data_IF_283628267022
#
_entry.id   IF_283628267022
#
_cell.length_a   1.000
_cell.length_b   1.000
_cell.length_c   1.000
_cell.angle_alpha   90.00
_cell.angle_beta   90.00
_cell.angle_gamma   90.00
#
_symmetry.space_group_name_H-M   'P 1'
#
loop_
_entity.id
_entity.type
_entity.pdbx_description
1 polymer ?
#
# COMPACT_ATOMS: atom_id res chain seq x y z
N UNK A 1 -4.05 -12.18 -16.42
CA UNK A 1 -2.88 -12.05 -15.58
C UNK A 1 -1.75 -11.57 -15.93
N UNK A 2 -1.05 -11.59 -17.13
CA UNK A 2 -0.26 -10.70 -17.46
C UNK A 2 0.13 -9.61 -17.18
N UNK A 3 -1.27 -8.69 -17.70
CA UNK A 3 -1.33 -7.51 -17.61
C UNK A 3 -0.92 -6.95 -15.80
N UNK A 4 -1.96 -7.68 -15.12
CA UNK A 4 -1.67 -7.53 -13.63
C UNK A 4 -0.40 -7.97 -12.81
N UNK A 5 0.12 -8.86 -13.29
CA UNK A 5 1.96 -9.54 -13.04
C UNK A 5 2.31 -8.13 -13.19
N UNK A 6 2.51 -7.57 -14.65
CA UNK A 6 3.49 -5.83 -15.28
C UNK A 6 2.96 -4.74 -14.62
N UNK A 7 1.78 -4.64 -14.22
CA UNK A 7 1.23 -3.68 -13.00
C UNK A 7 1.92 -4.02 -11.74
N UNK A 8 2.17 -4.80 -11.06
CA UNK A 8 2.78 -5.10 -9.89
C UNK A 8 3.85 -4.67 -9.79
N UNK A 9 4.80 -5.55 -10.89
CA UNK A 9 6.27 -5.11 -11.23
C UNK A 9 6.73 -3.76 -11.02
N UNK A 10 5.68 -2.71 -11.98
CA UNK A 10 6.00 -1.55 -12.16
C UNK A 10 5.25 -0.57 -11.08
N UNK A 11 4.43 -1.08 -10.04
CA UNK A 11 4.23 -0.31 -8.98
C UNK A 11 5.49 -0.55 -7.97
N UNK A 12 5.50 -1.81 -7.72
CA UNK A 12 7.05 -2.47 -6.92
C UNK A 12 8.40 -1.33 -7.49
N UNK A 13 8.48 -1.21 -8.72
CA UNK A 13 9.80 -1.04 -9.22
C UNK A 13 9.46 0.56 -8.81
N UNK A 14 8.77 1.48 -9.04
CA UNK A 14 8.39 2.92 -8.70
C UNK A 14 8.48 2.97 -7.48
N UNK A 15 7.77 2.58 -6.26
CA UNK A 15 7.57 2.29 -4.71
C UNK A 15 8.89 2.25 -4.55
N UNK A 16 9.52 1.12 -4.82
CA UNK A 16 11.15 1.44 -4.49
C UNK A 16 12.12 2.45 -5.08
N UNK A 17 12.10 3.02 -6.03
CA UNK A 17 12.85 4.03 -6.56
C UNK A 17 12.22 5.06 -5.44
N UNK A 18 11.09 5.50 -5.60
CA UNK A 18 10.94 7.01 -4.52
C UNK A 18 11.42 6.86 -3.10
N UNK A 19 10.71 5.40 -2.78
CA UNK A 19 11.59 5.46 -1.34
C UNK A 19 13.15 5.50 -1.45
N UNK A 20 13.87 5.17 -1.91
CA UNK A 20 15.32 4.46 -2.26
C UNK A 20 15.72 6.56 -2.55
N UNK A 21 15.19 7.08 -3.48
CA UNK A 21 15.67 8.55 -3.40
C UNK A 21 15.34 9.12 -2.55
N UNK A 22 14.28 9.43 -2.15
CA UNK A 22 13.52 9.71 -0.75
C UNK A 22 14.46 10.04 -0.02
N UNK A 23 15.31 8.59 0.57
CA UNK A 23 16.29 8.10 1.40
C UNK A 23 17.46 8.67 1.46
N UNK A 24 17.73 8.84 -0.21
CA UNK A 24 19.38 9.32 -0.69
C UNK A 24 19.20 10.78 0.08
N UNK A 25 17.97 11.73 -0.71
CA UNK A 25 17.72 12.81 -1.13
C UNK A 25 17.51 13.21 1.17
N UNK A 26 17.16 12.54 1.62
CA UNK A 26 17.33 12.88 2.85
C UNK A 26 18.62 12.70 3.65
N UNK A 27 19.63 11.66 3.56
CA UNK A 27 20.86 11.49 3.88
C UNK A 27 21.59 12.78 3.28
N UNK A 28 21.33 13.00 2.33
CA UNK A 28 22.51 14.50 1.67
C UNK A 28 21.96 15.75 2.47
N UNK A 29 21.02 15.65 2.92
CA UNK A 29 20.56 17.16 3.89
C UNK A 29 21.80 17.26 5.20
N UNK A 30 22.11 15.98 5.48
CA UNK A 30 23.51 15.75 6.91
C UNK A 30 24.66 16.51 6.27
N UNK A 31 25.03 16.50 4.84
CA UNK A 31 25.78 17.10 4.02
C UNK A 31 26.07 18.45 3.98
N UNK A 32 24.83 18.88 3.80
CA UNK A 32 24.56 21.17 3.78
C UNK A 32 25.34 21.40 4.31
N UNK A 33 25.91 21.58 5.84
CA UNK A 33 26.01 22.61 6.62
C UNK A 33 27.76 22.40 5.95
N UNK A 34 28.58 21.16 5.73
CA UNK A 34 29.84 20.85 5.40
C UNK A 34 30.08 21.78 3.98
N UNK A 35 29.20 21.67 2.79
CA UNK A 35 29.19 22.45 1.50
C UNK A 35 28.89 23.39 1.88
N UNK A 36 28.19 24.33 2.97
CA UNK A 36 28.16 25.57 3.01
C UNK A 36 29.53 25.99 3.92
N UNK A 37 30.17 25.19 4.58
CA UNK A 37 31.32 25.76 5.08
C UNK A 37 32.37 25.61 4.16
N UNK A 38 32.18 25.24 3.21
CA UNK A 38 33.47 25.19 2.10
C UNK A 38 33.08 26.45 0.82
N UNK A 39 31.38 26.54 0.47
CA UNK A 39 31.23 27.48 -0.12
C UNK A 39 31.22 29.07 0.12
N UNK A 40 30.54 29.25 1.41
CA UNK A 40 30.29 29.95 2.13
C UNK A 40 30.29 30.18 3.70
N UNK A 41 31.87 30.37 3.85
CA UNK A 41 32.41 30.04 5.41
C UNK A 41 31.35 31.19 6.36
N UNK A 42 31.54 30.92 7.37
CA UNK A 42 31.01 31.39 8.63
C UNK A 42 31.96 31.78 9.30
N UNK A 43 32.38 33.01 10.12
CA UNK A 43 33.10 33.18 11.18
C UNK A 43 32.90 32.06 12.54
N UNK A 44 31.51 31.64 12.08
CA UNK A 44 31.70 30.18 13.33
C UNK A 44 31.06 29.21 12.64
N UNK A 45 31.59 28.21 13.02
CA UNK A 45 31.35 26.73 12.71
C UNK A 45 29.68 27.08 12.52
N UNK A 46 29.44 25.88 11.64
CA UNK A 46 27.55 25.56 11.32
C UNK A 46 28.08 23.90 12.26
N UNK A 47 26.06 23.83 12.96
CA UNK A 47 26.62 22.71 13.89
C UNK A 47 26.45 21.26 13.06
N UNK A 48 27.21 20.21 13.11
CA UNK A 48 27.09 18.80 13.02
C UNK A 48 25.08 18.51 13.05
N UNK A 49 24.89 17.91 12.00
CA UNK A 49 23.64 17.60 11.59
C UNK A 49 24.19 15.60 10.63
N UNK A 50 23.75 14.85 12.12
CA UNK A 50 24.01 13.54 11.56
C UNK A 50 22.47 13.22 10.70
N UNK A 51 22.52 12.07 9.95
CA UNK A 51 21.22 11.60 8.93
C UNK A 51 20.33 11.18 10.34
N UNK A 52 20.70 10.57 10.97
CA UNK A 52 20.19 10.13 12.59
C UNK A 52 20.58 10.33 13.87
N UNK A 53 19.92 10.68 14.63
CA UNK A 53 20.28 10.44 16.06
C UNK A 53 21.09 9.23 16.20
N UNK A 54 22.44 9.41 16.97
CA UNK A 54 23.33 7.62 17.19
C UNK A 54 24.41 8.19 17.95
N UNK A 55 24.82 7.90 19.17
CA UNK A 55 26.29 8.27 19.85
C UNK A 55 27.40 6.92 19.25
N UNK A 56 28.07 7.14 19.00
CA UNK A 56 29.36 5.74 18.24
C UNK A 56 30.67 6.28 19.27
N UNK A 57 30.42 6.64 20.58
CA UNK A 57 31.75 6.66 21.22
C UNK A 57 33.10 7.08 20.56
N UNK A 58 32.83 7.47 19.75
CA UNK A 58 34.38 8.32 18.96
C UNK A 58 33.89 10.19 18.83
N UNK A 59 34.77 11.11 18.56
CA UNK A 59 34.63 12.44 18.12
C UNK A 59 33.91 12.43 16.65
N UNK A 60 32.42 12.71 16.72
CA UNK A 60 31.69 12.67 15.51
C UNK A 60 31.63 13.59 14.32
N UNK A 61 32.82 14.81 14.80
CA UNK A 61 33.38 15.98 13.93
C UNK A 61 34.68 15.28 13.03
N UNK A 62 35.15 14.49 13.59
CA UNK A 62 36.81 13.70 13.16
C UNK A 62 35.94 13.20 12.15
N UNK A 63 35.79 11.66 12.83
CA UNK A 63 34.83 10.24 12.18
C UNK A 63 33.83 10.85 11.38
N UNK A 64 33.33 11.70 10.86
CA UNK A 64 32.14 11.98 10.25
C UNK A 64 31.89 11.22 9.00
N UNK A 65 32.87 11.24 8.08
CA UNK A 65 32.60 10.90 7.03
C UNK A 65 32.48 9.01 7.32
N UNK A 66 33.32 8.18 8.24
CA UNK A 66 32.89 7.08 8.36
C UNK A 66 31.78 6.60 9.11
N UNK A 67 31.34 7.93 9.86
CA UNK A 67 29.85 7.58 10.87
C UNK A 67 28.68 7.90 9.75
N UNK A 68 28.54 8.44 8.63
CA UNK A 68 27.73 9.40 7.92
C UNK A 68 27.98 7.95 6.98
N UNK A 69 28.93 7.49 6.43
CA UNK A 69 28.82 5.82 5.37
C UNK A 69 28.31 4.66 6.38
N UNK A 70 29.15 4.75 7.40
CA UNK A 70 28.29 3.59 8.16
C UNK A 70 26.55 3.69 7.96
N UNK A 71 25.88 4.81 8.69
CA UNK A 71 24.87 5.46 8.80
C UNK A 71 23.94 4.58 7.46
N UNK A 72 24.33 5.27 6.24
CA UNK A 72 23.88 4.86 4.94
C UNK A 72 24.15 3.74 4.58
N UNK A 73 24.49 3.02 4.85
CA UNK A 73 24.73 1.22 4.65
C UNK A 73 23.47 1.21 5.29
N UNK A 74 23.68 1.35 6.88
CA UNK A 74 22.71 1.45 8.16
C UNK A 74 21.53 1.48 7.42
N UNK A 75 20.90 2.10 7.49
CA UNK A 75 19.69 2.78 6.22
C UNK A 75 19.19 2.32 5.52
N UNK A 76 20.02 1.74 4.51
CA UNK A 76 19.98 1.19 3.12
C UNK A 76 19.32 0.10 3.15
N UNK A 77 20.23 -0.88 4.81
CA UNK A 77 19.89 -2.43 4.76
C UNK A 77 18.06 -2.29 5.21
N UNK A 78 17.84 -1.36 6.13
CA UNK A 78 16.74 -0.87 6.92
C UNK A 78 15.84 -1.10 5.76
N UNK A 79 15.61 -0.16 4.89
CA UNK A 79 14.94 0.53 4.34
C UNK A 79 14.62 -0.86 2.88
N UNK A 80 15.52 -1.14 2.48
CA UNK A 80 15.34 -2.42 1.65
C UNK A 80 14.88 -3.86 2.16
N UNK A 81 14.55 -3.60 3.57
CA UNK A 81 13.60 -4.77 4.46
C UNK A 81 12.11 -4.39 4.06
N UNK A 82 11.82 -2.83 4.50
CA UNK A 82 10.56 -2.55 4.76
C UNK A 82 9.71 -2.17 2.98
N UNK A 83 10.86 -1.42 1.75
CA UNK A 83 10.55 -2.27 0.81
C UNK A 83 10.46 -3.37 0.40
N UNK A 84 10.89 -4.56 0.51
CA UNK A 84 10.26 -5.60 0.30
C UNK A 84 9.26 -6.36 0.92
N UNK A 85 8.91 -5.85 2.02
CA UNK A 85 7.56 -5.85 2.75
C UNK A 85 6.20 -5.29 1.82
N UNK A 86 6.60 -4.61 1.60
CA UNK A 86 5.79 -3.67 1.21
C UNK A 86 4.95 -3.65 -0.29
N UNK A 87 6.17 -4.28 -1.39
CA UNK A 87 6.20 -4.81 -2.58
C UNK A 87 5.74 -5.85 -2.88
N UNK A 88 6.11 -6.72 -1.49
CA UNK A 88 5.19 -8.02 -1.50
C UNK A 88 3.65 -7.90 -1.54
N UNK A 89 3.14 -7.37 -0.45
CA UNK A 89 2.02 -6.72 -0.36
C UNK A 89 1.44 -5.94 -1.79
N UNK A 90 1.77 -5.62 -2.42
CA UNK A 90 1.31 -5.03 -3.50
C UNK A 90 1.16 -5.34 -4.74
N UNK A 91 2.24 -6.52 -5.08
CA UNK A 91 2.30 -7.82 -5.63
C UNK A 91 1.48 -8.62 -5.51
N UNK A 92 0.95 -9.35 -4.44
CA UNK A 92 -0.47 -10.00 -3.99
C UNK A 92 -1.87 -8.88 -4.28
N UNK A 93 -1.94 -7.87 -3.86
CA UNK A 93 -2.96 -7.28 -4.20
C UNK A 93 -3.28 -7.29 -5.40
N UNK A 94 -2.00 -6.86 -6.74
CA UNK A 94 -2.51 -7.05 -7.88
C UNK A 94 -2.82 -8.38 -8.66
N UNK A 95 -1.95 -9.62 -7.54
CA UNK A 95 -2.71 -10.55 -7.85
C UNK A 95 -4.24 -11.29 -7.91
N UNK A 96 -4.57 -10.35 -6.76
CA UNK A 96 -5.76 -11.10 -6.17
C UNK A 96 -6.91 -9.87 -7.41
N UNK A 97 -6.43 -8.71 -7.47
CA UNK A 97 -7.17 -7.63 -8.74
C UNK A 97 -7.53 -8.55 -9.66
N UNK A 98 -6.50 -9.00 -10.49
CA UNK A 98 -6.37 -10.11 -11.47
C UNK A 98 -6.80 -11.48 -11.81
N UNK A 99 -7.17 -11.96 -10.39
CA UNK A 99 -8.19 -12.90 -10.01
C UNK A 99 -9.72 -13.01 -9.94
N UNK A 100 -9.82 -11.40 -9.70
CA UNK A 100 -11.44 -10.97 -9.45
C UNK A 100 -11.62 -11.00 -11.12
N UNK A 101 -10.42 -10.07 -11.77
CA UNK A 101 -10.99 -9.75 -13.13
C UNK A 101 -10.92 -10.79 -14.18
N UNK A 102 -10.47 -11.87 -13.87
CA UNK A 102 -10.53 -13.26 -14.61
C UNK A 102 -11.91 -13.81 -14.25
N UNK A 103 -12.62 -13.74 -13.07
CA UNK A 103 -13.38 -14.52 -12.72
C UNK A 103 -14.76 -13.46 -12.80
N UNK A 104 -14.81 -12.43 -13.06
CA UNK A 104 -15.58 -11.22 -14.07
C UNK A 104 -15.75 -11.78 -15.07
N UNK A 105 -14.52 -11.39 -16.02
CA UNK A 105 -14.68 -12.19 -17.24
C UNK A 105 -15.45 -13.53 -17.94
N UNK A 106 -15.22 -14.19 -16.49
CA UNK A 106 -15.28 -15.67 -17.02
C UNK A 106 -17.32 -15.86 -16.81
N UNK A 107 -17.66 -15.44 -16.19
CA UNK A 107 -19.34 -15.37 -16.08
C UNK A 107 -19.52 -14.26 -16.73
N UNK A 108 -19.46 -13.42 -17.31
CA UNK A 108 -20.32 -12.14 -18.44
C UNK A 108 -19.91 -12.73 -19.47
N UNK A 109 -19.04 -13.78 -19.80
CA UNK A 109 -19.14 -14.99 -20.80
C UNK A 109 -19.76 -15.90 -20.73
N UNK A 110 -20.31 -16.30 -19.79
CA UNK A 110 -20.84 -17.46 -19.30
C UNK A 110 -21.63 -17.99 -20.34
N UNK A 111 -23.12 -17.11 -20.41
CA UNK A 111 -24.10 -17.35 -21.51
C UNK A 111 -23.78 -17.32 -23.38
N UNK A 112 -22.52 -16.45 -23.45
CA UNK A 112 -22.42 -16.82 -24.83
C UNK A 112 -21.40 -18.35 -25.13
N UNK A 113 -20.85 -18.78 -23.67
CA UNK A 113 -20.19 -20.36 -24.00
C UNK A 113 -21.17 -21.46 -23.48
N UNK A 114 -22.16 -21.10 -23.28
CA UNK A 114 -23.09 -21.94 -23.29
C UNK A 114 -23.57 -22.27 -24.68
N UNK A 115 -23.88 -21.02 -25.49
CA UNK A 115 -24.69 -21.16 -26.60
C UNK A 115 -23.65 -21.90 -27.53
N UNK A 116 -22.48 -21.65 -27.47
CA UNK A 116 -21.29 -22.26 -28.39
C UNK A 116 -21.49 -23.74 -27.68
N UNK A 117 -21.29 -24.18 -26.47
CA UNK A 117 -21.44 -25.43 -26.17
C UNK A 117 -22.88 -26.31 -26.89
N UNK A 118 -23.48 -25.54 -27.06
CA UNK A 118 -25.41 -26.14 -27.07
C UNK A 118 -24.70 -26.89 -28.89
N UNK A 119 -24.64 -25.78 -29.46
CA UNK A 119 -23.99 -26.09 -30.77
C UNK A 119 -22.90 -27.01 -30.89
N UNK A 120 -21.94 -27.63 -30.33
CA UNK A 120 -21.18 -28.50 -30.28
C UNK A 120 -21.24 -30.01 -29.82
N UNK A 121 -21.86 -29.84 -29.13
CA UNK A 121 -20.76 -30.83 -27.52
C UNK A 121 -22.43 -31.70 -27.53
N UNK A 122 -22.29 -33.19 -27.83
CA UNK A 122 -22.98 -34.17 -27.48
C UNK A 122 -23.69 -34.18 -26.25
N UNK A 123 -22.89 -34.04 -25.23
CA UNK A 123 -23.42 -33.97 -23.93
C UNK A 123 -23.07 -32.43 -23.34
N UNK A 124 -24.29 -32.09 -23.95
CA UNK A 124 -24.41 -29.91 -23.44
C UNK A 124 -24.52 -30.33 -21.69
N UNK A 125 -25.76 -30.76 -21.09
CA UNK A 125 -25.40 -30.06 -20.08
C UNK A 125 -24.56 -30.64 -18.86
N UNK A 126 -23.79 -31.70 -19.18
CA UNK A 126 -22.24 -32.16 -18.86
C UNK A 126 -21.26 -30.84 -18.62
N UNK A 127 -20.81 -30.19 -20.20
CA UNK A 127 -20.65 -29.29 -20.24
C UNK A 127 -20.44 -28.38 -19.93
N UNK A 128 -21.78 -27.77 -19.78
CA UNK A 128 -22.32 -26.63 -19.40
C UNK A 128 -21.98 -26.59 -17.88
N UNK A 129 -22.31 -27.39 -17.10
CA UNK A 129 -22.17 -27.52 -15.54
C UNK A 129 -20.61 -27.84 -15.11
N UNK A 130 -19.74 -28.24 -16.04
CA UNK A 130 -18.33 -28.53 -16.00
C UNK A 130 -17.98 -27.04 -15.84
N UNK A 131 -18.57 -26.45 -17.09
CA UNK A 131 -17.36 -24.75 -16.72
C UNK A 131 -18.03 -23.48 -16.07
N UNK A 132 -19.80 -24.16 -15.25
CA UNK A 132 -20.09 -23.38 -14.35
C UNK A 132 -19.03 -23.44 -12.91
N UNK A 133 -19.10 -24.67 -12.64
CA UNK A 133 -18.39 -25.03 -11.74
C UNK A 133 -16.95 -24.75 -11.48
N UNK A 134 -16.21 -24.67 -12.57
CA UNK A 134 -14.71 -24.10 -12.34
C UNK A 134 -14.72 -22.69 -12.56
N UNK A 135 -16.12 -22.27 -12.59
CA UNK A 135 -15.77 -20.59 -12.64
C UNK A 135 -16.45 -20.42 -10.96
N UNK A 136 -17.26 -21.04 -10.46
CA UNK A 136 -17.90 -20.91 -8.87
C UNK A 136 -16.16 -21.12 -8.23
N UNK A 137 -16.04 -22.00 -8.85
CA UNK A 137 -14.19 -22.48 -7.89
C UNK A 137 -13.00 -21.97 -8.23
N UNK A 138 -13.08 -21.04 -9.18
CA UNK A 138 -12.20 -19.99 -9.58
C UNK A 138 -12.91 -18.42 -8.36
N UNK A 139 -13.92 -18.20 -8.75
CA UNK A 139 -14.39 -17.47 -7.73
C UNK A 139 -13.91 -17.82 -6.10
N UNK A 140 -14.47 -18.86 -6.11
CA UNK A 140 -14.31 -18.81 -4.28
C UNK A 140 -12.75 -19.34 -4.00
N UNK A 141 -11.85 -19.53 -4.53
CA UNK A 141 -10.34 -19.33 -4.65
C UNK A 141 -9.91 -17.99 -4.33
N UNK A 142 -10.40 -17.15 -5.59
CA UNK A 142 -9.95 -15.78 -5.66
C UNK A 142 -10.59 -14.93 -4.11
N UNK A 143 -11.68 -15.32 -3.39
CA UNK A 143 -12.48 -14.97 -2.00
C UNK A 143 -11.31 -15.27 -0.77
N UNK A 144 -11.00 -16.64 -0.99
CA UNK A 144 -10.08 -17.62 -0.21
C UNK A 144 -8.80 -16.63 -0.27
N UNK A 145 -7.94 -16.47 -1.31
CA UNK A 145 -6.71 -15.75 -1.08
C UNK A 145 -6.89 -14.33 -1.02
N UNK A 146 -7.84 -13.47 -1.23
CA UNK A 146 -8.26 -12.41 -0.48
C UNK A 146 -8.78 -11.77 1.17
N UNK A 147 -9.59 -13.23 1.32
CA UNK A 147 -9.24 -13.52 2.72
C UNK A 147 -8.29 -14.27 3.58
N UNK A 148 -7.04 -14.64 2.45
CA UNK A 148 -5.95 -15.42 3.40
C UNK A 148 -4.70 -14.01 3.43
N UNK A 149 -5.13 -13.24 2.21
CA UNK A 149 -4.00 -12.11 2.34
C UNK A 149 -4.27 -10.89 3.83
N UNK A 150 -5.94 -10.66 3.25
CA UNK A 150 -6.32 -10.07 5.01
C UNK A 150 -5.78 -10.37 6.26
N UNK A 151 -6.13 -11.63 6.54
CA UNK A 151 -5.75 -12.30 7.85
C UNK A 151 -4.16 -12.25 8.12
N UNK A 152 -3.19 -12.57 7.39
CA UNK A 152 -2.09 -12.07 7.13
C UNK A 152 -1.55 -10.89 7.87
N UNK A 153 -2.07 -10.24 6.78
CA UNK A 153 -1.22 -8.37 6.88
C UNK A 153 -2.04 -7.76 8.16
N UNK A 154 -3.33 -8.03 8.11
CA UNK A 154 -4.34 -7.32 9.43
C UNK A 154 -3.86 -6.82 10.69
N UNK A 155 -2.72 -7.61 11.32
CA UNK A 155 -1.94 -7.30 12.48
C UNK A 155 -0.77 -6.50 12.05
N UNK A 156 -0.01 -6.53 11.48
CA UNK A 156 0.72 -6.00 10.70
C UNK A 156 0.86 -4.35 10.21
N UNK A 157 -0.03 -4.42 9.67
CA UNK A 157 -1.08 -3.33 9.27
C UNK A 157 -1.67 -2.07 10.89
N UNK A 158 -1.93 -2.60 11.26
CA UNK A 158 -2.47 -2.34 12.77
C UNK A 158 -1.11 -1.98 13.38
N UNK A 159 -0.17 -2.09 13.40
CA UNK A 159 0.84 -2.08 13.82
C UNK A 159 1.56 -0.65 13.10
N UNK A 160 1.39 -0.84 11.75
CA UNK A 160 2.01 0.37 11.18
C UNK A 160 0.87 1.42 11.17
N UNK A 161 -0.51 1.32 11.17
CA UNK A 161 -1.10 2.09 11.20
C UNK A 161 -0.85 2.90 12.37
N UNK A 162 -0.15 2.30 13.51
CA UNK A 162 -0.01 2.98 14.75
C UNK A 162 1.18 3.85 14.78
N UNK A 163 1.85 3.40 14.25
CA UNK A 163 3.43 3.83 14.05
C UNK A 163 3.25 5.28 12.82
N UNK A 164 2.68 5.07 11.68
CA UNK A 164 2.43 6.22 11.16
C UNK A 164 1.43 7.28 11.75
N UNK A 165 0.76 7.00 12.94
CA UNK A 165 -0.49 8.00 13.58
C UNK A 165 0.52 8.74 14.50
N UNK A 166 1.39 7.53 14.80
CA UNK A 166 2.45 8.29 16.23
C UNK A 166 3.15 9.14 15.32
N UNK A 167 4.00 8.91 14.67
CA UNK A 167 5.01 9.51 13.07
C UNK A 167 4.31 10.64 13.33
N UNK A 168 3.72 10.79 12.37
CA UNK A 168 2.91 12.35 11.89
C UNK A 168 2.96 13.62 13.16
N UNK A 169 2.12 13.03 14.02
CA UNK A 169 2.03 13.61 15.34
C UNK A 169 3.06 14.05 16.04
N UNK A 170 4.30 13.18 16.19
CA UNK A 170 5.57 13.99 16.45
C UNK A 170 5.97 14.74 15.56
N UNK A 171 5.95 14.46 14.39
CA UNK A 171 7.26 15.74 13.13
C UNK A 171 6.44 16.38 12.77
N UNK A 172 5.08 16.53 12.90
CA UNK A 172 4.66 18.13 13.25
C UNK A 172 4.31 19.06 14.21
N UNK A 173 4.52 18.33 15.68
CA UNK A 173 5.19 19.05 16.59
C UNK A 173 6.31 19.56 16.91
N UNK A 174 7.14 18.68 15.57
CA UNK A 174 8.99 19.08 15.55
C UNK A 174 8.93 19.73 14.42
N UNK A 175 8.33 19.66 13.55
CA UNK A 175 7.99 21.04 12.44
C UNK A 175 7.74 22.25 12.90
N UNK A 176 6.68 22.42 14.11
CA UNK A 176 6.03 23.72 14.58
C UNK A 176 6.71 24.22 15.54
N UNK A 177 7.60 23.52 16.02
CA UNK A 177 9.06 24.03 17.00
C UNK A 177 10.37 24.39 15.86
N UNK A 178 10.29 24.11 14.78
CA UNK A 178 11.69 24.07 13.88
C UNK A 178 11.05 25.11 13.21
N UNK A 179 10.43 25.94 12.99
CA UNK A 179 9.78 26.43 11.62
C UNK A 179 10.95 27.81 11.24
N UNK A 180 11.47 28.52 12.19
CA UNK A 180 12.46 29.29 12.38
C UNK A 180 13.63 29.08 11.11
N UNK A 181 14.14 27.83 11.70
CA UNK A 181 15.34 27.17 10.95
C UNK A 181 15.02 26.41 9.52
N UNK A 182 14.96 26.87 8.52
CA UNK A 182 14.54 26.57 7.25
C UNK A 182 15.00 24.83 6.93
N UNK A 183 16.40 24.77 7.26
CA UNK A 183 17.50 23.48 6.80
C UNK A 183 16.36 22.61 7.99
N UNK A 184 16.09 22.59 8.76
CA UNK A 184 15.57 21.60 9.64
C UNK A 184 13.88 21.50 9.67
N UNK A 185 13.03 22.75 9.31
CA UNK A 185 11.92 22.72 8.89
C UNK A 185 11.82 21.79 7.66
N UNK A 186 12.47 21.63 6.52
CA UNK A 186 12.86 21.69 5.00
C UNK A 186 12.56 20.11 5.49
N UNK A 187 13.66 19.04 5.99
CA UNK A 187 13.22 18.09 6.81
C UNK A 187 12.60 17.22 7.28
N UNK A 188 11.56 17.94 7.99
CA UNK A 188 10.28 17.47 8.85
C UNK A 188 9.18 17.50 7.58
N UNK A 189 9.24 18.45 6.92
CA UNK A 189 7.77 18.53 5.98
C UNK A 189 8.63 17.46 4.26
N UNK A 190 9.59 16.94 4.24
CA UNK A 190 9.85 15.95 3.79
C UNK A 190 9.71 14.95 4.48
N UNK A 191 10.12 14.61 5.31
CA UNK A 191 9.28 13.41 5.97
C UNK A 191 7.93 12.82 6.11
N UNK A 192 7.29 14.58 6.45
CA UNK A 192 5.57 14.29 6.25
C UNK A 192 5.09 14.09 5.27
N UNK A 193 5.90 13.82 4.03
CA UNK A 193 5.46 13.82 2.67
C UNK A 193 5.31 12.60 2.60
N UNK A 194 6.67 11.56 2.79
CA UNK A 194 7.01 10.80 2.21
C UNK A 194 6.25 9.72 3.70
N UNK A 195 5.71 10.07 4.28
CA UNK A 195 4.73 9.25 5.64
C UNK A 195 3.12 9.30 4.95
N UNK A 196 3.05 10.59 4.33
CA UNK A 196 1.33 10.62 3.68
C UNK A 196 1.53 9.72 2.11
N UNK A 197 3.16 9.74 1.36
CA UNK A 197 2.94 8.67 0.65
C UNK A 197 2.79 7.51 0.80
N UNK A 198 3.27 6.85 1.88
CA UNK A 198 3.37 5.78 2.70
C UNK A 198 1.83 5.19 2.50
N UNK A 199 1.12 6.16 3.71
CA UNK A 199 0.03 5.76 3.84
C UNK A 199 -1.31 5.82 2.44
N UNK A 200 -0.56 6.78 1.80
CA UNK A 200 -1.82 6.99 0.27
C UNK A 200 -1.32 5.34 -0.57
N UNK A 201 -0.45 5.15 -0.50
CA UNK A 201 0.05 3.57 -1.18
C UNK A 201 -0.98 2.63 -1.02
N UNK A 202 -0.89 2.38 0.44
CA UNK A 202 -1.53 1.44 1.26
C UNK A 202 -2.70 1.40 0.63
N UNK A 203 -3.62 2.86 1.05
CA UNK A 203 -5.23 2.93 1.12
C UNK A 203 -5.66 2.72 -0.59
N UNK A 204 -4.57 3.22 -1.32
CA UNK A 204 -4.49 3.35 -2.83
C UNK A 204 -4.94 1.58 -3.11
N UNK A 205 -3.71 0.75 -2.87
CA UNK A 205 -3.48 -0.87 -3.16
C UNK A 205 -5.12 -1.54 -2.16
N UNK A 206 -5.63 -0.87 -1.16
CA UNK A 206 -7.10 -1.15 -0.77
C UNK A 206 -8.15 -0.71 -1.62
N UNK A 207 -8.64 0.20 -1.85
CA UNK A 207 -9.23 0.92 -2.53
C UNK A 207 -9.37 -0.02 -4.00
N UNK A 208 -8.20 -0.37 -4.70
CA UNK A 208 -8.24 -1.50 -5.69
C UNK A 208 -8.84 -3.02 -5.37
N UNK A 209 -8.40 -3.35 -4.51
CA UNK A 209 -8.76 -4.34 -3.99
C UNK A 209 -10.90 -4.62 -3.68
N UNK A 210 -11.30 -3.78 -3.37
CA UNK A 210 -12.95 -3.09 -3.25
C UNK A 210 -13.18 -2.61 -4.84
N UNK A 211 -12.52 -2.13 -5.30
CA UNK A 211 -13.02 -2.36 -6.92
C UNK A 211 -12.92 -3.29 -7.93
N UNK A 212 -12.29 -3.84 -7.80
CA UNK A 212 -12.22 -5.11 -8.12
C UNK A 212 -12.89 -6.15 -8.05
N UNK A 213 -13.17 -6.33 -6.60
CA UNK A 213 -14.24 -6.96 -6.43
C UNK A 213 -15.69 -6.77 -6.59
N UNK A 214 -15.76 -5.16 -6.48
CA UNK A 214 -17.24 -5.05 -7.04
C UNK A 214 -17.44 -5.07 -8.04
N UNK A 215 -16.64 -4.69 -9.12
CA UNK A 215 -16.56 -4.82 -10.91
C UNK A 215 -16.63 -6.34 -11.00
N UNK A 216 -16.22 -7.31 -10.20
CA UNK A 216 -16.56 -8.67 -10.63
C UNK A 216 -18.03 -9.41 -10.27
N UNK A 217 -18.44 -8.72 -9.37
CA UNK A 217 -20.35 -8.57 -9.15
C UNK A 217 -21.25 -8.01 -10.13
N UNK A 218 -20.53 -6.82 -11.11
CA UNK A 218 -21.25 -6.21 -11.43
C UNK A 218 -21.31 -6.74 -13.27
N UNK A 219 -19.79 -7.61 -13.44
CA UNK A 219 -19.79 -8.32 -14.70
C UNK A 219 -20.70 -9.67 -14.27
N UNK A 220 -20.72 -10.28 -13.01
CA UNK A 220 -21.67 -11.52 -12.97
C UNK A 220 -23.06 -11.32 -13.32
N UNK A 221 -23.63 -9.90 -12.51
CA UNK A 221 -24.89 -9.80 -12.86
C UNK A 221 -25.51 -9.10 -14.13
N UNK A 222 -24.85 -8.64 -15.42
CA UNK A 222 -24.64 -8.25 -16.88
C UNK A 222 -24.29 -9.42 -17.53
N UNK A 223 -23.34 -11.14 -16.58
CA UNK A 223 -23.78 -11.96 -17.96
C UNK A 223 -24.72 -12.72 -18.40
N UNK A 224 -25.46 -12.22 -18.64
CA UNK A 224 -27.30 -12.71 -18.90
C UNK A 224 -27.20 -14.31 -18.11
N UNK A 225 -26.81 -14.21 -17.00
CA UNK A 225 -26.94 -15.60 -16.44
C UNK A 225 -28.57 -16.84 -16.29
N UNK A 226 -29.28 -15.62 -16.73
CA UNK A 226 -30.50 -16.31 -16.70
C UNK A 226 -30.91 -16.78 -17.94
N UNK A 227 -30.28 -17.11 -18.86
CA UNK A 227 -30.40 -18.03 -20.32
C UNK A 227 -29.60 -19.23 -19.85
N UNK A 228 -28.87 -19.32 -19.04
CA UNK A 228 -28.32 -20.63 -18.76
C UNK A 228 -29.02 -21.57 -18.35
N UNK A 229 -28.89 -23.12 -17.90
CA UNK A 229 -30.34 -23.92 -17.92
C UNK A 229 -30.24 -23.83 -15.94
N UNK A 230 -32.03 -24.13 -15.85
CA UNK A 230 -31.99 -23.55 -14.37
C UNK A 230 -31.03 -24.40 -13.52
N UNK A 231 -30.89 -25.44 -13.08
CA UNK A 231 -30.36 -26.05 -12.04
C UNK A 231 -28.64 -25.29 -11.90
N UNK A 232 -28.57 -24.70 -12.97
CA UNK A 232 -27.00 -23.85 -12.73
C UNK A 232 -27.52 -22.74 -12.58
N UNK A 233 -27.98 -22.45 -12.61
CA UNK A 233 -28.70 -20.59 -12.23
C UNK A 233 -28.45 -20.55 -11.06
N UNK A 234 -29.28 -21.67 -10.48
CA UNK A 234 -29.52 -21.35 -8.92
C UNK A 234 -27.73 -21.28 -8.72
N UNK A 235 -26.98 -22.01 -8.77
CA UNK A 235 -25.44 -22.15 -8.59
C UNK A 235 -24.69 -20.65 -8.87
N UNK A 236 -25.26 -19.69 -9.74
CA UNK A 236 -25.08 -18.42 -9.93
C UNK A 236 -25.53 -17.86 -9.45
N UNK A 237 -26.41 -17.59 -8.91
CA UNK A 237 -27.49 -16.82 -7.65
C UNK A 237 -26.98 -16.78 -6.14
N UNK A 238 -26.12 -18.25 -5.81
CA UNK A 238 -24.97 -18.22 -4.71
C UNK A 238 -23.84 -17.00 -4.99
N UNK A 239 -23.21 -17.32 -6.16
CA UNK A 239 -22.00 -16.22 -6.59
C UNK A 239 -22.58 -14.73 -6.46
N UNK A 240 -23.86 -14.94 -6.97
CA UNK A 240 -23.71 -13.67 -7.13
C UNK A 240 -24.37 -12.61 -5.57
N UNK A 241 -25.19 -13.43 -4.82
CA UNK A 241 -24.91 -13.03 -3.41
C UNK A 241 -23.71 -12.92 -2.55
N UNK A 242 -22.82 -13.73 -2.65
CA UNK A 242 -21.63 -13.55 -2.16
C UNK A 242 -20.72 -12.61 -2.24
N UNK A 243 -21.25 -12.26 -4.13
CA UNK A 243 -20.09 -11.31 -4.86
C UNK A 243 -20.90 -9.83 -3.93
N UNK A 244 -22.02 -9.51 -3.48
CA UNK A 244 -22.28 -8.22 -3.18
C UNK A 244 -21.65 -7.35 -2.22
N UNK A 245 -21.05 -8.61 -1.30
CA UNK A 245 -20.28 -7.65 -0.27
C UNK A 245 -18.42 -8.06 -0.43
N UNK A 246 -18.37 -6.34 -0.72
CA UNK A 246 -16.93 -6.55 -1.12
C UNK A 246 -15.78 -7.12 -0.39
N UNK A 247 -14.91 -7.51 -1.21
CA UNK A 247 -13.45 -7.75 -0.34
C UNK A 247 -12.69 -6.90 0.26
N UNK A 248 -11.98 -6.44 1.33
CA UNK A 248 -12.03 -5.31 1.68
C UNK A 248 -10.55 -5.48 2.80
N UNK A 249 -9.42 -4.77 2.73
CA UNK A 249 -8.35 -5.30 3.64
C UNK A 249 -8.13 -4.33 4.79
N UNK A 250 -7.99 -4.69 6.22
CA UNK A 250 -8.23 -4.06 7.16
C UNK A 250 -6.87 -3.55 7.83
N UNK A 251 -6.99 -2.75 8.74
CA UNK A 251 -5.71 -2.98 10.51
C UNK A 251 -6.46 -2.86 11.07
N UNK A 252 -6.06 -4.28 11.90
CA UNK A 252 -6.78 -4.81 13.23
C UNK A 252 -8.13 -4.37 12.98
N UNK A 253 -9.09 -4.50 12.02
CA UNK A 253 -10.36 -4.95 11.31
C UNK A 253 -11.04 -3.51 12.76
N UNK A 254 -10.58 -2.36 12.70
CA UNK A 254 -10.58 -1.28 13.13
C UNK A 254 -10.65 -0.25 11.52
N UNK A 255 -9.83 -0.62 11.29
CA UNK A 255 -9.46 0.15 9.72
C UNK A 255 -9.55 -0.36 8.59
N UNK A 256 -10.39 0.20 8.02
CA UNK A 256 -10.40 -0.44 6.19
C UNK A 256 -9.59 0.33 5.32
N UNK A 257 -8.29 -0.22 4.71
CA UNK A 257 -7.94 0.64 3.52
C UNK A 257 -8.55 1.13 2.50
N UNK A 258 -9.01 2.32 2.37
CA UNK A 258 -9.90 2.86 1.56
C UNK A 258 -8.94 3.95 1.33
N UNK A 259 -9.31 4.77 -0.07
CA UNK A 259 -9.23 6.33 -0.10
C UNK A 259 -10.04 7.19 0.70
N UNK A 260 -11.32 6.65 1.22
CA UNK A 260 -11.68 7.44 2.13
C UNK A 260 -11.29 7.44 3.20
N UNK A 261 -10.74 6.15 3.80
CA UNK A 261 -10.37 5.97 5.14
C UNK A 261 -8.94 7.21 5.31
N UNK A 262 -8.33 7.21 4.12
CA UNK A 262 -7.19 7.97 4.24
C UNK A 262 -7.22 9.11 4.99
N UNK A 263 -8.06 10.12 4.60
CA UNK A 263 -8.36 11.30 5.37
C UNK A 263 -8.42 11.29 6.94
N UNK A 264 -9.05 10.21 7.72
CA UNK A 264 -9.17 9.84 9.12
C UNK A 264 -8.17 9.67 9.77
N UNK A 265 -7.13 8.89 9.35
CA UNK A 265 -5.53 8.88 10.05
C UNK A 265 -5.32 10.31 9.90
N UNK A 266 -5.11 10.80 9.00
CA UNK A 266 -4.35 12.63 8.69
C UNK A 266 -4.76 13.51 10.10
N UNK A 267 -6.29 13.53 9.88
CA UNK A 267 -7.16 13.64 10.92
C UNK A 267 -6.92 13.43 12.21
N UNK A 268 -6.73 12.28 12.22
CA UNK A 268 -6.66 12.01 14.03
C UNK A 268 -4.96 12.30 14.45
N UNK A 269 -3.84 12.51 13.29
CA UNK A 269 -2.75 13.11 13.96
C UNK A 269 -2.59 14.28 13.59
N UNK A 270 -3.23 15.44 13.19
CA UNK A 270 -3.48 16.62 13.44
C UNK A 270 -4.29 16.94 14.87
N UNK A 271 -5.10 16.07 15.44
CA UNK A 271 -5.72 16.11 16.45
C UNK A 271 -5.20 15.72 17.79
N UNK A 272 -4.31 14.42 17.59
CA UNK A 272 -2.74 14.52 18.20
C UNK A 272 -1.73 15.83 18.42
N UNK A 273 -1.60 15.99 17.45
CA UNK A 273 -0.71 17.55 17.44
C UNK A 273 -1.15 18.26 17.92
N UNK A 274 -2.46 18.39 17.92
CA UNK A 274 -2.76 19.57 18.64
C UNK A 274 -2.90 19.76 19.76
N UNK A 275 -3.44 18.19 20.60
CA UNK A 275 -3.36 18.02 21.66
C UNK A 275 -2.03 18.17 22.45
N UNK A 276 -1.05 17.62 21.90
CA UNK A 276 0.48 18.09 22.19
C UNK A 276 1.06 19.25 22.08
N UNK A 277 0.86 20.39 21.50
CA UNK A 277 1.17 21.28 21.09
C UNK A 277 0.72 21.99 22.25
N UNK A 278 -0.56 22.05 22.80
CA UNK A 278 -1.38 22.37 23.71
C UNK A 278 -0.60 22.30 25.48
N UNK A 279 0.11 21.08 25.28
CA UNK A 279 1.06 20.91 26.19
C UNK A 279 2.34 21.87 26.45
N UNK A 280 3.06 22.09 25.10
CA UNK A 280 4.00 23.10 24.93
C UNK A 280 4.35 24.15 25.37
N UNK A 281 2.78 24.75 25.04
CA UNK A 281 2.34 26.44 25.03
C UNK A 281 2.36 26.76 27.00
N UNK A 282 2.96 25.65 27.45
CA UNK A 282 3.24 26.30 29.28
C UNK A 282 4.26 26.44 29.65
#
# INVERSE_FOLDING_TARGET
MRKYAEKGRWHALMYGLIIYMSTIIFAITSLVPRILDVIFPLNTSRPLILPYPAYYFVDENEYFYYIFFHMLIACSICMTGMIAHDTMFFVYVEHICGLFAIVGFRFEHVSHKCKIIKKNAINYSSAVHKNIVISVSAHHKALQFAQFLENTFTISFAIQLLFVTIGLSITLVQLSIQLHDLAEASRYVLFIIGQLFHLFCFSFQGQRVIDHSIETRDKIYHGLWYTVPAKEQRLLMFVIRRSIEASFLTAGKIYIFSLENFTTVVQSSVSYFTLLSSFDVS
#
